data_IF_645029068576
#
_entry.id   IF_645029068576
#
_cell.length_a   1.000
_cell.length_b   1.000
_cell.length_c   1.000
_cell.angle_alpha   90.00
_cell.angle_beta   90.00
_cell.angle_gamma   90.00
#
_symmetry.space_group_name_H-M   'P 1'
#
loop_
_entity.id
_entity.type
_entity.pdbx_description
1 polymer ?
#
# COMPACT_ATOMS: atom_id res chain seq x y z
N UNK A 1 -34.97 -6.20 40.79
CA UNK A 1 -34.24 -5.12 39.86
C UNK A 1 -32.44 -5.37 40.24
N UNK A 2 -32.06 -6.37 41.03
CA UNK A 2 -30.00 -6.61 40.76
C UNK A 2 -30.06 -7.17 39.57
N UNK A 3 -30.77 -8.03 38.46
CA UNK A 3 -30.60 -8.10 36.92
C UNK A 3 -30.02 -7.74 36.43
N UNK A 4 -31.01 -6.30 36.36
CA UNK A 4 -31.27 -5.23 35.31
C UNK A 4 -29.48 -4.22 35.47
N UNK A 5 -29.29 -3.67 37.07
CA UNK A 5 -27.88 -3.56 37.09
C UNK A 5 -26.63 -4.18 36.21
N UNK A 6 -26.21 -5.97 36.44
CA UNK A 6 -25.75 -6.76 35.66
C UNK A 6 -25.73 -5.82 34.05
N UNK A 7 -27.07 -6.25 33.37
CA UNK A 7 -27.37 -6.06 32.08
C UNK A 7 -26.39 -4.57 31.82
N UNK A 8 -27.13 -3.56 32.05
CA UNK A 8 -26.50 -2.12 32.08
C UNK A 8 -24.80 -2.00 32.15
N UNK A 9 -23.82 -2.95 33.15
CA UNK A 9 -22.73 -2.52 33.46
C UNK A 9 -21.86 -3.81 32.13
N UNK A 10 -22.38 -4.75 31.74
CA UNK A 10 -22.37 -5.34 30.17
C UNK A 10 -22.11 -4.35 29.14
N UNK A 11 -23.42 -4.04 29.06
CA UNK A 11 -23.26 -2.40 27.89
C UNK A 11 -22.38 -1.92 27.66
N UNK A 12 -21.65 -1.19 29.07
CA UNK A 12 -21.15 0.02 29.24
C UNK A 12 -19.48 -0.07 28.62
N UNK A 13 -19.48 -1.50 29.50
CA UNK A 13 -17.95 -2.06 28.94
C UNK A 13 -17.55 -2.26 27.44
N UNK A 14 -18.68 -2.64 26.47
CA UNK A 14 -18.49 -2.87 24.90
C UNK A 14 -18.59 -1.43 24.49
N UNK A 15 -19.17 -0.19 25.17
CA UNK A 15 -18.88 0.81 24.67
C UNK A 15 -17.53 1.73 24.68
N UNK A 16 -16.62 1.51 25.67
CA UNK A 16 -15.65 2.15 26.21
C UNK A 16 -14.57 0.97 25.05
N UNK A 17 -14.67 0.15 24.59
CA UNK A 17 -13.37 -0.54 23.95
C UNK A 17 -13.47 -0.34 22.30
N UNK A 18 -14.52 0.53 21.78
CA UNK A 18 -14.90 0.84 20.60
C UNK A 18 -13.65 1.71 19.82
N UNK A 19 -13.33 2.82 20.59
CA UNK A 19 -12.57 3.73 19.85
C UNK A 19 -11.00 3.72 20.22
N UNK A 20 -10.59 2.01 20.88
CA UNK A 20 -9.07 1.81 20.44
C UNK A 20 -8.95 0.97 19.51
N UNK A 21 -9.23 0.54 18.74
CA UNK A 21 -9.44 0.18 17.56
C UNK A 21 -8.66 0.64 16.05
N UNK A 22 -8.77 2.15 16.40
CA UNK A 22 -8.85 3.04 15.12
C UNK A 22 -7.11 3.01 15.52
N UNK A 23 -6.26 2.57 16.58
CA UNK A 23 -4.70 2.38 16.69
C UNK A 23 -3.76 1.26 16.08
N UNK A 24 -4.73 0.56 15.51
CA UNK A 24 -3.93 -0.99 14.96
C UNK A 24 -3.79 -0.85 13.66
N UNK A 25 -4.26 0.26 12.95
CA UNK A 25 -4.32 0.57 11.24
C UNK A 25 -2.64 0.69 11.36
N UNK A 26 -1.97 0.21 10.28
CA UNK A 26 -0.66 0.66 9.85
C UNK A 26 -0.54 1.64 8.63
N UNK A 27 -1.52 1.52 7.36
CA UNK A 27 -2.00 2.61 6.63
C UNK A 27 -3.36 3.32 7.22
N UNK A 28 -3.77 4.08 6.53
CA UNK A 28 -4.89 5.13 6.78
C UNK A 28 -5.87 4.43 6.86
N UNK A 29 -5.81 4.09 5.21
CA UNK A 29 -6.89 3.04 5.24
C UNK A 29 -7.18 1.43 4.21
N UNK A 30 -6.06 0.89 5.35
CA UNK A 30 -6.12 -0.40 5.59
C UNK A 30 -7.05 -1.24 5.63
N UNK A 31 -7.52 -2.22 5.68
CA UNK A 31 -8.42 -3.13 5.75
C UNK A 31 -8.62 -3.13 7.05
N UNK A 32 -9.64 -3.38 8.11
CA UNK A 32 -9.74 -3.53 9.37
C UNK A 32 -9.20 -4.97 10.31
N UNK A 33 -9.61 -5.99 9.12
CA UNK A 33 -9.12 -7.54 9.95
C UNK A 33 -8.60 -8.08 8.07
N UNK A 34 -7.39 -8.63 8.45
CA UNK A 34 -7.21 -9.23 7.34
C UNK A 34 -6.75 -10.83 7.91
N UNK A 35 -6.88 -11.81 7.10
CA UNK A 35 -6.79 -13.17 7.60
C UNK A 35 -5.14 -13.59 6.99
N UNK A 36 -4.48 -12.49 6.48
CA UNK A 36 -3.42 -12.73 5.31
C UNK A 36 -2.30 -11.34 6.75
N UNK A 37 -1.02 -11.77 6.52
CA UNK A 37 0.15 -11.46 7.30
C UNK A 37 0.02 -10.04 6.21
N UNK A 38 0.66 -8.49 6.65
CA UNK A 38 1.28 -7.82 5.82
C UNK A 38 1.95 -8.13 5.08
N UNK A 39 3.12 -9.00 5.65
CA UNK A 39 4.31 -9.53 4.23
C UNK A 39 3.45 -10.22 3.69
N UNK A 40 2.79 -11.11 3.59
CA UNK A 40 1.92 -11.64 2.48
C UNK A 40 0.91 -10.92 1.66
N UNK A 41 0.22 -9.87 1.67
CA UNK A 41 -0.06 -9.05 1.42
C UNK A 41 0.40 -8.31 0.34
N UNK A 42 1.75 -7.48 0.37
CA UNK A 42 2.71 -7.10 0.17
C UNK A 42 3.01 -7.58 -1.17
N UNK A 43 3.73 -9.12 -0.66
CA UNK A 43 4.00 -9.79 -1.61
C UNK A 43 3.57 -10.64 -2.87
N UNK A 44 3.20 -9.86 -3.92
CA UNK A 44 2.05 -9.83 -5.02
C UNK A 44 3.01 -9.22 -6.21
N UNK A 45 1.94 -9.71 -7.38
CA UNK A 45 2.19 -8.75 -8.89
C UNK A 45 1.17 -7.56 -8.43
N UNK A 46 1.85 -6.55 -8.53
CA UNK A 46 0.99 -5.28 -8.52
C UNK A 46 1.13 -4.39 -9.71
N UNK A 47 0.13 -4.11 -10.62
CA UNK A 47 -0.33 -3.39 -11.81
C UNK A 47 -0.55 -2.04 -11.52
N UNK A 48 -0.10 -1.22 -11.77
CA UNK A 48 -0.08 0.83 -11.62
C UNK A 48 -1.10 0.62 -12.41
N UNK A 49 -2.15 1.41 -12.34
CA UNK A 49 -4.13 1.61 -12.51
C UNK A 49 -4.01 2.89 -12.62
N UNK A 50 -3.40 3.91 -11.26
CA UNK A 50 -4.00 5.44 -11.57
C UNK A 50 -2.45 6.04 -10.40
N UNK A 51 -2.06 7.64 -11.20
CA UNK A 51 -1.14 8.36 -10.42
C UNK A 51 -2.17 9.57 -10.19
N UNK A 52 -1.76 10.09 -8.80
CA UNK A 52 -2.29 11.56 -8.50
C UNK A 52 -1.21 12.32 -8.51
N UNK A 53 -1.02 13.44 -8.23
CA UNK A 53 -0.24 14.02 -8.40
C UNK A 53 -1.17 15.69 -7.59
N UNK A 54 -0.45 15.96 -5.75
CA UNK A 54 -1.02 16.79 -5.57
C UNK A 54 -3.14 16.51 -5.38
N UNK A 55 -3.34 15.39 -5.92
CA UNK A 55 -4.84 14.75 -5.81
C UNK A 55 -5.21 14.82 -7.24
N UNK A 56 -4.67 15.57 -7.99
CA UNK A 56 -4.84 15.62 -9.20
C UNK A 56 -4.11 14.37 -10.02
N UNK A 57 -5.25 13.38 -11.10
CA UNK A 57 -5.08 12.59 -11.85
C UNK A 57 -3.88 12.97 -12.82
N UNK A 58 -3.20 11.59 -12.99
CA UNK A 58 -2.12 11.94 -13.83
C UNK A 58 -2.89 10.88 -15.25
N UNK A 59 -2.30 11.47 -16.23
CA UNK A 59 -2.59 10.30 -17.82
C UNK A 59 -1.08 9.19 -17.38
N UNK A 60 -1.91 8.20 -17.32
CA UNK A 60 -0.59 7.23 -17.46
C UNK A 60 -1.04 5.48 -18.78
N UNK A 61 -1.96 6.14 -20.02
CA UNK A 61 -1.98 5.73 -20.78
C UNK A 61 -0.87 5.20 -21.77
N UNK A 62 -0.79 4.42 -22.61
CA UNK A 62 -0.28 3.10 -22.95
C UNK A 62 1.21 3.08 -22.65
N UNK A 63 1.46 3.16 -20.81
CA UNK A 63 2.58 2.52 -20.35
C UNK A 63 1.77 1.77 -19.00
N UNK A 64 2.46 0.63 -19.16
CA UNK A 64 2.75 -0.45 -18.32
C UNK A 64 3.69 -0.64 -17.50
N UNK A 65 3.11 0.15 -16.02
CA UNK A 65 4.15 -0.37 -15.28
C UNK A 65 3.58 -1.48 -13.59
N UNK A 66 4.73 -2.24 -13.83
CA UNK A 66 4.46 -3.52 -12.73
C UNK A 66 5.48 -3.90 -11.78
N UNK A 67 5.09 -3.94 -10.54
CA UNK A 67 5.64 -4.09 -9.70
C UNK A 67 5.81 -5.93 -8.65
N UNK A 68 6.66 -6.31 -8.77
CA UNK A 68 6.59 -7.69 -8.73
C UNK A 68 7.26 -8.11 -7.12
N UNK A 69 6.77 -8.15 -5.94
CA UNK A 69 7.39 -8.28 -4.31
C UNK A 69 7.59 -9.62 -4.32
N UNK A 70 9.04 -9.88 -4.08
CA UNK A 70 9.29 -11.20 -3.73
C UNK A 70 9.03 -11.87 -2.04
N UNK A 71 8.61 -12.33 -1.59
CA UNK A 71 9.01 -12.92 0.29
C UNK A 71 10.55 -13.10 1.01
N UNK A 72 11.48 -13.10 -0.48
CA UNK A 72 12.73 -12.96 0.26
C UNK A 72 13.53 -11.67 0.54
N UNK A 73 12.54 -10.83 -0.21
CA UNK A 73 13.37 -9.04 -0.29
C UNK A 73 13.37 -8.76 -1.53
N UNK A 74 13.85 -9.37 -2.61
CA UNK A 74 13.89 -8.72 -4.05
C UNK A 74 12.51 -8.37 -4.56
N UNK A 75 12.82 -7.42 -5.44
CA UNK A 75 11.56 -6.92 -6.06
C UNK A 75 11.97 -7.11 -7.64
N UNK A 76 11.05 -6.79 -8.56
CA UNK A 76 11.36 -6.81 -10.17
C UNK A 76 10.05 -5.60 -10.63
N UNK A 77 10.75 -4.64 -10.98
CA UNK A 77 9.91 -3.69 -12.15
C UNK A 77 9.84 -4.03 -13.59
N UNK A 78 8.60 -4.16 -13.85
CA UNK A 78 8.25 -3.86 -15.49
C UNK A 78 7.73 -2.88 -16.02
N UNK A 79 8.04 -2.19 -16.80
CA UNK A 79 7.71 -0.89 -17.80
C UNK A 79 7.71 -0.99 -19.11
N UNK A 80 6.41 -1.40 -19.45
CA UNK A 80 6.27 -1.29 -20.62
C UNK A 80 5.89 0.32 -21.62
N UNK A 81 6.39 0.21 -22.39
CA UNK A 81 5.41 1.75 -23.67
C UNK A 81 5.80 1.68 -25.12
N UNK A 82 4.92 2.42 -25.36
CA UNK A 82 5.03 2.71 -26.97
C UNK A 82 6.52 3.43 -26.95
N UNK A 83 7.15 2.99 -28.38
CA UNK A 83 8.39 3.93 -28.81
C UNK A 83 8.06 3.55 -30.17
N UNK A 84 8.00 4.73 -31.19
CA UNK A 84 8.51 4.77 -32.38
C UNK A 84 7.31 3.90 -33.13
N UNK A 85 5.95 3.81 -32.17
CA UNK A 85 4.80 2.52 -32.97
C UNK A 85 5.61 0.86 -32.53
N UNK A 86 6.76 0.86 -32.04
CA UNK A 86 6.86 -0.67 -31.41
C UNK A 86 6.60 -0.59 -29.68
N UNK A 87 6.56 -1.72 -29.12
CA UNK A 87 6.42 -2.05 -27.66
C UNK A 87 7.61 -2.57 -27.39
N UNK A 88 8.20 -1.48 -26.37
CA UNK A 88 9.48 -1.59 -25.46
C UNK A 88 9.07 -1.80 -24.14
N UNK A 89 10.13 -2.95 -23.44
CA UNK A 89 9.66 -3.89 -22.27
C UNK A 89 11.63 -3.30 -21.62
N UNK A 90 11.09 -2.44 -20.41
CA UNK A 90 12.41 -2.62 -19.72
C UNK A 90 12.10 -3.41 -18.72
N UNK A 91 12.97 -4.36 -18.20
CA UNK A 91 12.79 -5.08 -16.38
C UNK A 91 14.08 -4.46 -15.60
N UNK A 92 13.25 -3.97 -14.49
CA UNK A 92 14.75 -3.84 -13.35
C UNK A 92 14.85 -4.81 -12.09
N UNK A 93 15.53 -5.35 -12.01
CA UNK A 93 15.57 -5.79 -10.35
C UNK A 93 16.49 -5.08 -9.22
N UNK A 94 15.42 -5.19 -7.99
CA UNK A 94 15.59 -4.22 -6.98
C UNK A 94 15.09 -5.12 -5.82
N UNK A 95 15.66 -4.22 -4.60
CA UNK A 95 15.06 -5.25 -3.25
C UNK A 95 13.57 -4.09 -2.55
N UNK A 96 13.28 -4.83 -1.75
CA UNK A 96 12.35 -3.84 -1.08
C UNK A 96 12.48 -4.45 0.64
N UNK A 97 12.12 -3.54 1.73
CA UNK A 97 11.92 -3.90 3.15
C UNK A 97 11.24 -2.56 3.76
N UNK A 98 10.19 -3.58 4.48
CA UNK A 98 9.31 -2.62 5.79
C UNK A 98 9.99 -2.10 6.44
N UNK A 99 9.86 -0.25 6.64
CA UNK A 99 10.10 -0.07 7.56
C UNK A 99 9.03 1.10 8.40
N UNK A 100 9.85 1.30 9.24
CA UNK A 100 8.58 2.50 10.22
C UNK A 100 7.13 1.59 10.55
N UNK A 101 7.60 0.66 11.28
CA UNK A 101 6.89 -0.45 11.71
C UNK A 101 5.90 -0.95 10.75
N UNK A 102 6.44 -0.84 9.73
CA UNK A 102 5.70 -1.49 8.19
C UNK A 102 4.58 -0.93 7.74
N UNK A 103 5.05 0.66 8.18
CA UNK A 103 3.79 1.98 7.91
C UNK A 103 4.19 1.75 6.31
N UNK A 104 5.76 1.94 6.34
CA UNK A 104 6.27 2.19 4.95
C UNK A 104 6.93 1.20 4.48
N UNK A 105 7.05 1.29 2.86
CA UNK A 105 7.76 0.47 2.36
C UNK A 105 9.28 1.56 1.54
N UNK A 106 10.38 0.52 1.70
CA UNK A 106 11.22 1.49 1.02
C UNK A 106 11.70 0.18 0.12
N UNK A 107 11.98 0.79 -0.99
CA UNK A 107 12.38 0.04 -2.56
C UNK A 107 13.64 0.48 -3.30
N UNK A 108 14.29 0.12 -3.80
CA UNK A 108 15.59 -0.16 -4.53
C UNK A 108 16.11 -0.56 -5.98
N UNK A 109 16.00 0.25 -6.52
CA UNK A 109 16.16 0.01 -8.11
C UNK A 109 16.63 0.74 -8.91
N UNK A 110 17.79 0.19 -9.27
CA UNK A 110 18.94 0.52 -10.22
C UNK A 110 19.79 1.62 -9.36
N UNK A 111 20.11 1.27 -8.13
CA UNK A 111 20.52 2.24 -7.32
C UNK A 111 20.25 3.31 -6.97
N UNK A 112 19.28 4.08 -7.56
CA UNK A 112 17.75 4.69 -6.87
C UNK A 112 17.12 3.89 -5.56
N UNK A 113 16.90 4.77 -4.46
CA UNK A 113 16.26 4.05 -3.18
C UNK A 113 14.79 5.31 -2.63
N UNK A 114 13.64 4.75 -3.03
CA UNK A 114 12.80 5.86 -2.72
C UNK A 114 11.40 5.09 -1.15
N UNK A 115 11.10 6.04 -0.90
CA UNK A 115 10.38 5.25 0.67
C UNK A 115 8.98 5.80 0.47
N UNK A 116 7.99 5.00 0.18
CA UNK A 116 6.49 5.20 -0.05
C UNK A 116 6.12 5.18 1.52
N UNK A 117 4.88 5.81 1.75
CA UNK A 117 3.97 5.89 2.68
C UNK A 117 3.05 4.62 2.41
N UNK A 118 3.06 3.53 2.84
CA UNK A 118 1.89 2.70 2.38
C UNK A 118 0.29 3.03 2.91
N UNK A 119 -0.48 3.53 2.64
CA UNK A 119 -1.52 4.04 2.81
C UNK A 119 -2.75 3.04 2.60
N UNK A 120 -2.55 2.27 1.92
CA UNK A 120 -3.24 0.81 1.98
C UNK A 120 -2.77 -0.04 0.98
N UNK A 121 -2.99 -1.70 2.06
CA UNK A 121 -2.43 -2.64 1.16
C UNK A 121 -3.80 -3.93 1.48
N UNK A 122 -4.56 -3.86 1.08
CA UNK A 122 -5.47 -5.35 0.60
C UNK A 122 -5.26 -6.30 0.03
N UNK A 123 -6.02 -7.06 -0.37
CA UNK A 123 -5.37 -8.57 -1.24
C UNK A 123 -4.99 -7.89 -2.65
N UNK A 124 -5.42 -7.36 -3.07
CA UNK A 124 -5.54 -6.64 -4.47
C UNK A 124 -5.77 -5.29 -4.44
N UNK A 125 -5.43 -4.31 -3.55
CA UNK A 125 -5.49 -3.21 -3.61
C UNK A 125 -4.11 -2.87 -2.83
N UNK A 126 -3.34 -2.19 -3.31
CA UNK A 126 -2.01 -1.37 -2.78
C UNK A 126 -1.79 0.09 -3.02
N UNK A 127 -1.93 1.07 -2.58
CA UNK A 127 -1.62 2.35 -2.20
C UNK A 127 -0.36 2.91 -1.48
N UNK A 128 0.64 3.25 -2.79
CA UNK A 128 1.51 4.56 -2.08
C UNK A 128 1.62 5.62 -2.46
N UNK A 129 2.19 6.40 -0.71
CA UNK A 129 2.10 7.42 -0.99
C UNK A 129 3.59 7.92 -1.31
N UNK A 130 4.23 9.40 -1.82
CA UNK A 130 5.72 10.01 -1.41
C UNK A 130 5.24 11.59 -1.76
N UNK A 131 6.23 12.15 -0.68
CA UNK A 131 6.84 13.62 -0.81
C UNK A 131 8.32 13.71 -2.23
N UNK A 132 7.98 14.33 -3.08
CA UNK A 132 9.17 14.68 -3.95
C UNK A 132 9.19 15.90 -4.74
N UNK A 133 10.23 16.81 -4.92
CA UNK A 133 10.57 17.81 -5.36
C UNK A 133 9.14 18.97 -4.79
N UNK A 134 8.20 18.61 -3.42
CA UNK A 134 7.64 19.72 -2.82
C UNK A 134 6.05 19.31 -3.64
N UNK A 135 5.97 18.15 -4.22
CA UNK A 135 4.49 17.74 -4.64
C UNK A 135 4.26 16.28 -4.06
N UNK A 136 3.32 16.23 -3.55
CA UNK A 136 2.75 14.66 -3.25
C UNK A 136 2.25 13.81 -4.26
N UNK A 137 2.80 12.84 -4.36
CA UNK A 137 2.59 11.46 -5.55
C UNK A 137 1.34 10.38 -4.83
N UNK A 138 0.28 10.12 -5.20
CA UNK A 138 -0.68 9.05 -4.62
C UNK A 138 -0.31 7.91 -5.88
N UNK A 139 0.11 6.19 -5.84
CA UNK A 139 0.38 5.66 -6.93
C UNK A 139 -0.46 4.40 -6.09
N UNK A 140 -1.49 3.95 -7.35
CA UNK A 140 -2.78 3.26 -7.26
C UNK A 140 -1.88 1.78 -8.10
N UNK A 141 -2.33 0.64 -7.16
CA UNK A 141 -2.27 -1.21 -7.79
C UNK A 141 -3.46 -1.70 -7.70
N UNK A 142 -3.38 -2.31 -8.53
CA UNK A 142 -4.33 -3.54 -8.20
C UNK A 142 -3.06 -5.17 -8.69
#
# INVERSE_FOLDING_TARGET
>A
MKKFKHILIAAIVALTVFPAMQSCKKGEDDPGLSLRSRKQRITNDWTLTKVEKNGENQDVKGQTYKLNFHKSGSLTQTVQGTFFGATTTKTSEGTWEFVNDKEDVKINIDNETTIFQIQRLAHDELILKENDGGNTYTYYFE
#
